data_IF_806478750148
#
_entry.id   IF_806478750148
#
_cell.length_a   1.000
_cell.length_b   1.000
_cell.length_c   1.000
_cell.angle_alpha   90.00
_cell.angle_beta   90.00
_cell.angle_gamma   90.00
#
_symmetry.space_group_name_H-M   'P 1'
#
loop_
_entity.id
_entity.type
_entity.pdbx_description
1 polymer ?
#
# COMPACT_ATOMS: atom_id res chain seq x y z
N UNK A 1 -14.42 30.24 -6.64
CA UNK A 1 -14.02 30.55 -7.81
C UNK A 1 -12.61 30.50 -8.11
N UNK A 2 -12.36 29.55 -9.62
CA UNK A 2 -11.13 29.41 -9.62
C UNK A 2 -10.46 30.34 -10.50
N UNK A 3 -9.59 30.79 -10.40
CA UNK A 3 -8.23 31.82 -11.41
C UNK A 3 -8.56 31.55 -13.02
N UNK A 4 -8.89 32.61 -13.68
CA UNK A 4 -9.28 32.68 -15.16
C UNK A 4 -8.39 31.59 -16.03
N UNK A 5 -6.95 31.64 -15.43
CA UNK A 5 -5.73 30.31 -15.93
C UNK A 5 -6.24 29.17 -16.03
N UNK A 6 -7.39 29.01 -14.93
CA UNK A 6 -7.88 27.45 -14.83
C UNK A 6 -8.85 27.14 -15.96
N UNK A 7 -8.48 26.28 -16.92
CA UNK A 7 -9.65 26.22 -17.81
C UNK A 7 -10.21 24.77 -16.84
N UNK A 8 -11.94 24.99 -17.25
CA UNK A 8 -12.40 24.06 -16.53
C UNK A 8 -13.50 22.74 -17.48
N UNK A 9 -13.69 21.72 -17.54
CA UNK A 9 -14.28 21.21 -18.23
C UNK A 9 -15.33 20.35 -17.47
N UNK A 10 -16.54 20.06 -18.07
CA UNK A 10 -17.32 19.20 -17.32
C UNK A 10 -17.98 18.40 -18.41
N UNK A 11 -18.12 17.05 -17.43
CA UNK A 11 -19.09 16.06 -18.37
C UNK A 11 -20.03 16.46 -18.20
N UNK A 12 -20.85 17.11 -17.84
CA UNK A 12 -22.34 17.55 -17.99
C UNK A 12 -22.21 18.31 -19.48
N UNK A 13 -21.29 18.69 -19.93
CA UNK A 13 -21.73 19.68 -21.41
C UNK A 13 -20.87 19.20 -22.22
N UNK A 14 -20.31 17.99 -22.19
CA UNK A 14 -19.02 17.04 -23.51
C UNK A 14 -19.67 15.69 -23.12
N UNK A 15 -19.52 15.15 -24.05
CA UNK A 15 -19.68 13.48 -24.16
C UNK A 15 -17.81 13.17 -23.86
N UNK A 16 -18.21 12.08 -22.81
CA UNK A 16 -16.73 11.43 -23.02
C UNK A 16 -15.18 11.69 -23.64
N UNK A 17 -15.91 11.47 -25.07
CA UNK A 17 -15.00 11.30 -26.41
C UNK A 17 -14.66 12.91 -26.46
N UNK A 18 -15.25 13.93 -26.25
CA UNK A 18 -14.86 15.14 -26.61
C UNK A 18 -14.04 15.83 -25.86
N UNK A 19 -14.23 15.38 -24.27
CA UNK A 19 -13.20 16.18 -23.22
C UNK A 19 -12.23 15.50 -23.76
N UNK A 20 -11.73 14.11 -24.01
CA UNK A 20 -11.00 13.67 -24.49
C UNK A 20 -9.77 14.17 -25.77
N UNK A 21 -10.71 14.41 -26.87
CA UNK A 21 -10.06 15.15 -28.01
C UNK A 21 -9.38 16.58 -27.81
N UNK A 22 -9.99 17.24 -26.39
CA UNK A 22 -9.96 18.66 -26.27
C UNK A 22 -8.74 18.53 -25.59
N UNK A 23 -8.41 18.00 -24.37
CA UNK A 23 -7.83 17.45 -24.26
C UNK A 23 -5.98 16.86 -24.42
N UNK A 24 -6.29 16.24 -25.65
CA UNK A 24 -5.05 15.71 -26.09
C UNK A 24 -4.49 16.54 -27.16
N UNK A 25 -5.37 17.86 -27.99
CA UNK A 25 -5.12 18.62 -29.08
C UNK A 25 -4.65 19.93 -27.76
N UNK A 26 -4.91 20.40 -26.69
CA UNK A 26 -4.34 21.42 -25.78
C UNK A 26 -3.11 21.32 -25.38
N UNK A 27 -3.15 19.69 -24.62
CA UNK A 27 -1.87 19.07 -23.89
C UNK A 27 -1.37 19.79 -23.27
N UNK A 28 -2.65 20.01 -22.31
CA UNK A 28 -1.68 20.97 -21.02
C UNK A 28 -0.37 20.07 -19.92
N UNK A 29 -0.16 20.77 -19.08
CA UNK A 29 0.86 20.16 -18.16
C UNK A 29 0.33 19.33 -17.36
N UNK A 30 -0.54 19.82 -16.58
CA UNK A 30 -1.12 18.58 -15.45
C UNK A 30 -2.44 18.84 -15.70
N UNK A 31 -3.26 18.16 -15.91
CA UNK A 31 -4.99 17.56 -15.40
C UNK A 31 -5.27 17.35 -14.08
N UNK A 32 -6.10 18.21 -13.36
CA UNK A 32 -6.81 17.86 -12.53
C UNK A 32 -8.30 16.94 -12.77
N UNK A 33 -8.41 15.81 -12.10
CA UNK A 33 -9.51 14.81 -12.42
C UNK A 33 -10.33 14.43 -10.97
N UNK A 34 -11.29 15.57 -11.13
CA UNK A 34 -11.66 15.58 -9.54
C UNK A 34 -12.09 14.10 -9.12
N UNK A 35 -13.09 13.65 -9.58
CA UNK A 35 -13.54 12.62 -9.26
C UNK A 35 -12.98 11.14 -10.75
N UNK A 36 -12.68 10.02 -10.18
CA UNK A 36 -12.67 8.95 -10.88
C UNK A 36 -13.79 7.70 -10.28
N UNK A 37 -14.87 7.58 -11.31
CA UNK A 37 -15.80 6.44 -10.57
C UNK A 37 -15.70 5.58 -11.62
N UNK A 38 -15.70 5.71 -12.73
CA UNK A 38 -16.39 4.46 -13.62
C UNK A 38 -15.15 3.99 -14.62
N UNK A 39 -15.45 2.90 -15.34
CA UNK A 39 -14.13 2.62 -16.18
C UNK A 39 -13.71 3.39 -16.99
N UNK A 40 -14.85 4.14 -17.74
CA UNK A 40 -14.28 5.42 -19.12
C UNK A 40 -13.16 6.35 -18.07
N UNK A 41 -13.43 6.54 -16.91
CA UNK A 41 -12.58 7.78 -16.10
C UNK A 41 -11.28 7.44 -15.99
N UNK A 42 -11.04 6.09 -15.80
CA UNK A 42 -10.01 5.17 -15.47
C UNK A 42 -9.24 5.13 -16.86
N UNK A 43 -9.72 4.98 -17.89
CA UNK A 43 -9.06 4.56 -19.42
C UNK A 43 -8.84 6.26 -19.78
N UNK A 44 -9.39 7.51 -19.64
CA UNK A 44 -9.08 8.71 -20.07
C UNK A 44 -7.79 8.85 -18.97
N UNK A 45 -8.29 8.47 -18.23
CA UNK A 45 -6.54 8.85 -17.51
C UNK A 45 -5.61 8.37 -17.76
N UNK A 46 -5.55 7.07 -18.01
CA UNK A 46 -4.52 6.41 -18.51
C UNK A 46 -4.55 6.88 -20.03
N UNK A 47 -5.32 7.17 -20.87
CA UNK A 47 -4.86 7.51 -21.78
C UNK A 47 -3.64 8.85 -22.26
N UNK A 48 -4.75 10.02 -21.49
CA UNK A 48 -4.31 11.03 -21.23
C UNK A 48 -2.82 10.92 -20.46
N UNK A 49 -2.49 10.12 -19.47
CA UNK A 49 -0.92 9.92 -18.80
C UNK A 49 0.07 9.28 -20.12
N UNK A 50 -0.44 8.40 -20.80
CA UNK A 50 0.05 7.94 -21.99
C UNK A 50 0.59 8.63 -23.01
N UNK A 51 0.08 10.07 -23.04
CA UNK A 51 0.08 10.84 -24.17
C UNK A 51 0.91 11.74 -23.68
N UNK A 52 1.31 11.66 -22.28
CA UNK A 52 1.94 12.74 -21.82
C UNK A 52 1.78 13.42 -20.52
N UNK A 53 0.48 14.26 -21.24
CA UNK A 53 -0.17 14.77 -20.12
C UNK A 53 -0.19 14.44 -18.15
N UNK A 54 0.40 15.31 -17.54
CA UNK A 54 0.51 15.12 -15.83
C UNK A 54 -0.84 14.73 -15.81
N UNK A 55 -1.30 13.88 -14.38
CA UNK A 55 -2.97 13.70 -14.07
C UNK A 55 -2.80 13.74 -12.54
N UNK A 56 -3.52 14.83 -11.94
CA UNK A 56 -3.99 14.51 -10.53
C UNK A 56 -5.51 13.73 -10.87
N UNK A 57 -5.32 12.60 -10.25
CA UNK A 57 -6.86 12.02 -10.10
C UNK A 57 -7.24 11.59 -8.84
N UNK A 58 -8.64 12.04 -8.28
CA UNK A 58 -9.17 12.15 -6.95
C UNK A 58 -10.22 10.84 -7.39
N UNK A 59 -9.89 9.75 -6.25
CA UNK A 59 -10.18 8.43 -6.05
C UNK A 59 -10.92 8.32 -4.81
N UNK A 60 -12.17 7.99 -4.71
CA UNK A 60 -12.51 7.31 -3.37
C UNK A 60 -11.92 6.16 -2.87
N UNK A 61 -11.74 6.38 -1.69
CA UNK A 61 -10.73 4.93 -1.48
C UNK A 61 -10.79 5.19 0.07
N UNK A 62 -11.04 3.44 0.55
CA UNK A 62 -11.17 3.05 1.72
C UNK A 62 -9.03 2.95 2.65
N UNK A 63 -8.41 2.42 1.87
CA UNK A 63 -7.22 2.63 1.97
C UNK A 63 -6.56 3.09 0.64
N UNK A 64 -5.08 3.32 0.64
CA UNK A 64 -4.51 3.41 -0.51
C UNK A 64 -3.96 2.93 -1.95
N UNK A 65 -4.09 1.41 -1.02
CA UNK A 65 -4.12 0.24 -1.90
C UNK A 65 -5.02 0.29 -2.87
N UNK A 66 -6.32 0.53 -2.15
CA UNK A 66 -7.72 0.20 -3.17
C UNK A 66 -7.70 1.21 -4.52
N UNK A 67 -6.85 2.26 -3.96
CA UNK A 67 -6.78 3.63 -5.20
C UNK A 67 -5.91 2.46 -6.25
N UNK A 68 -4.97 2.19 -5.83
CA UNK A 68 -3.64 1.30 -6.67
C UNK A 68 -4.51 0.71 -7.70
N UNK A 69 -5.44 -0.76 -7.08
CA UNK A 69 -5.99 -1.74 -7.22
C UNK A 69 -7.07 -1.00 -8.69
N UNK A 70 -7.58 0.24 -8.81
CA UNK A 70 -8.45 0.58 -9.63
C UNK A 70 -7.66 0.37 -11.06
N UNK A 71 -6.26 0.70 -11.06
CA UNK A 71 -5.49 0.70 -12.11
C UNK A 71 -5.22 -0.63 -12.58
N UNK A 72 -4.10 -1.57 -11.95
CA UNK A 72 -3.92 -2.67 -12.09
C UNK A 72 -4.49 -4.02 -13.24
N UNK A 73 -5.98 -3.75 -12.56
CA UNK A 73 -6.46 -4.61 -14.07
C UNK A 73 -6.56 -3.71 -15.10
N UNK A 74 -6.32 -2.75 -15.51
CA UNK A 74 -7.04 -2.07 -16.69
C UNK A 74 -5.37 -1.83 -17.50
N UNK A 75 -3.94 -2.05 -16.92
CA UNK A 75 -2.61 -1.65 -17.27
C UNK A 75 -1.63 -3.21 -17.07
N UNK A 76 -0.71 -3.09 -18.11
CA UNK A 76 0.16 -4.16 -17.67
C UNK A 76 1.20 -3.32 -16.28
N UNK A 77 1.22 -4.55 -15.37
CA UNK A 77 2.14 -4.62 -14.39
C UNK A 77 3.54 -3.52 -14.52
N UNK A 78 4.08 -3.86 -15.55
CA UNK A 78 5.38 -3.20 -16.25
C UNK A 78 4.59 -1.50 -16.59
N UNK A 79 4.09 -1.04 -17.05
CA UNK A 79 3.11 0.79 -16.85
C UNK A 79 3.09 0.81 -15.77
N UNK A 80 2.47 0.56 -14.39
CA UNK A 80 2.05 0.45 -13.42
C UNK A 80 2.85 2.20 -12.70
N UNK A 81 3.85 2.32 -12.63
CA UNK A 81 4.62 3.10 -12.22
C UNK A 81 4.56 4.41 -13.32
N UNK A 82 4.46 4.58 -14.74
CA UNK A 82 4.30 5.45 -15.69
C UNK A 82 2.87 5.73 -15.30
N UNK A 83 2.38 5.43 -15.05
CA UNK A 83 0.74 5.95 -14.95
C UNK A 83 0.25 6.75 -13.80
N UNK A 84 0.40 5.96 -13.07
CA UNK A 84 0.56 6.31 -11.26
C UNK A 84 2.02 5.81 -10.66
N UNK A 85 2.47 6.95 -10.43
CA UNK A 85 3.50 7.24 -9.41
C UNK A 85 3.47 7.42 -8.26
N UNK A 86 2.52 8.45 -7.64
CA UNK A 86 2.13 8.84 -6.66
C UNK A 86 0.81 8.51 -6.19
N UNK A 87 0.70 8.15 -4.51
CA UNK A 87 -0.52 8.01 -4.10
C UNK A 87 -0.61 8.96 -2.80
N UNK A 88 -1.40 9.75 -2.59
CA UNK A 88 -1.70 10.63 -1.50
C UNK A 88 -3.14 10.26 -0.54
N UNK A 89 -2.98 9.98 0.44
CA UNK A 89 -4.06 9.46 0.98
C UNK A 89 -4.12 10.38 1.54
N UNK A 90 -5.33 11.13 2.29
CA UNK A 90 -6.41 11.95 3.06
C UNK A 90 -7.01 11.45 3.82
N UNK A 91 -7.33 11.63 4.89
CA UNK A 91 -7.70 11.17 6.26
C UNK A 91 -8.01 12.49 7.17
N UNK A 92 -8.97 12.45 7.33
CA UNK A 92 -9.85 13.57 8.33
C UNK A 92 -9.56 14.85 7.69
N UNK A 93 -9.24 15.47 6.29
CA UNK A 93 -8.97 16.49 6.02
C UNK A 93 -7.21 16.93 6.67
N UNK A 94 -6.35 15.95 6.46
CA UNK A 94 -5.22 15.96 6.63
C UNK A 94 -4.65 14.84 5.73
N UNK A 95 -2.79 15.04 5.25
CA UNK A 95 -2.22 13.67 4.39
C UNK A 95 -1.83 12.98 5.78
N UNK A 96 -2.19 11.36 5.68
CA UNK A 96 -2.17 10.30 6.14
C UNK A 96 -1.04 10.19 6.02
N UNK A 97 -0.71 9.76 4.40
CA UNK A 97 0.17 8.70 3.86
C UNK A 97 0.56 9.28 2.47
N UNK A 98 1.46 9.28 2.10
CA UNK A 98 2.44 9.36 0.61
C UNK A 98 3.07 7.98 0.51
N UNK A 99 2.14 7.60 -0.70
CA UNK A 99 2.90 6.12 -1.34
C UNK A 99 3.48 6.73 -2.38
N UNK A 100 4.94 6.06 -3.18
CA UNK A 100 5.60 5.96 -4.22
C UNK A 100 5.73 4.35 -4.73
N UNK A 101 5.23 4.58 -5.76
CA UNK A 101 5.27 3.82 -7.08
C UNK A 101 6.72 2.97 -7.82
N UNK A 102 7.73 2.16 -7.53
CA UNK A 102 8.58 1.90 -8.55
C UNK A 102 8.72 0.45 -9.18
N UNK A 103 9.31 0.77 -10.15
CA UNK A 103 9.43 -0.84 -10.65
C UNK A 103 10.74 -1.14 -10.37
N UNK A 104 11.42 -2.73 -10.09
CA UNK A 104 12.37 -3.43 -9.79
C UNK A 104 12.63 -4.58 -10.33
N UNK A 105 13.04 -5.05 -10.75
CA UNK A 105 13.56 -7.04 -10.91
C UNK A 105 14.01 -7.67 -9.61
N UNK A 106 13.38 -8.06 -9.07
CA UNK A 106 13.69 -8.76 -7.93
C UNK A 106 13.09 -10.22 -7.18
N UNK A 107 13.47 -11.01 -6.31
CA UNK A 107 12.90 -11.98 -5.86
C UNK A 107 11.85 -10.98 -5.38
N UNK A 108 10.64 -11.70 -5.11
CA UNK A 108 9.46 -10.76 -4.07
C UNK A 108 9.34 -11.31 -2.87
N UNK A 109 8.90 -10.53 -2.04
CA UNK A 109 9.14 -11.65 -0.56
C UNK A 109 8.26 -12.17 -0.30
N UNK A 110 8.52 -13.59 0.25
CA UNK A 110 7.72 -14.67 0.92
C UNK A 110 8.05 -15.76 -0.63
N UNK A 111 8.84 -15.88 -1.46
CA UNK A 111 9.39 -17.14 -2.41
C UNK A 111 10.41 -16.90 -1.80
N UNK A 112 10.93 -18.40 -2.71
CA UNK A 112 12.28 -19.05 -2.17
C UNK A 112 13.21 -18.93 -3.68
N UNK A 113 14.83 -18.52 -2.65
CA UNK A 113 15.96 -18.30 -4.47
C UNK A 113 15.81 -19.53 -5.31
N UNK A 114 15.03 -20.57 -5.09
CA UNK A 114 14.85 -21.66 -6.47
C UNK A 114 13.96 -20.53 -7.46
N UNK A 115 13.09 -19.53 -7.32
CA UNK A 115 12.39 -18.83 -8.22
C UNK A 115 13.33 -17.82 -8.85
N UNK A 116 12.95 -17.93 -10.05
CA UNK A 116 13.89 -16.63 -10.64
C UNK A 116 13.15 -14.67 -10.55
N UNK A 117 13.59 -14.31 -10.38
CA UNK A 117 13.71 -12.84 -10.34
C UNK A 117 12.91 -12.64 -11.49
N UNK A 118 12.10 -11.67 -11.00
CA UNK A 118 10.82 -10.82 -12.01
C UNK A 118 10.46 -9.44 -11.65
N UNK A 119 9.76 -9.07 -12.57
CA UNK A 119 9.19 -7.36 -12.60
C UNK A 119 8.45 -7.61 -11.25
N UNK A 120 8.71 -6.48 -10.09
CA UNK A 120 7.87 -6.37 -9.41
C UNK A 120 7.55 -4.82 -9.21
N UNK A 121 6.60 -4.23 -8.77
CA UNK A 121 6.32 -2.63 -8.26
C UNK A 121 6.31 -3.03 -7.17
N UNK A 122 7.51 -2.01 -6.56
CA UNK A 122 7.44 -1.88 -5.05
C UNK A 122 6.34 0.02 -4.84
N UNK A 123 5.36 -0.23 -3.51
CA UNK A 123 4.75 0.58 -2.87
C UNK A 123 5.50 0.60 -2.11
N UNK A 124 6.21 1.98 -1.45
CA UNK A 124 6.98 2.57 -0.36
C UNK A 124 6.50 3.83 0.01
N UNK A 125 6.60 3.78 1.66
CA UNK A 125 6.29 5.23 1.92
C UNK A 125 7.28 6.38 1.56
N UNK A 126 6.52 7.14 1.04
CA UNK A 126 7.73 8.45 0.02
C UNK A 126 8.49 8.95 1.82
N UNK A 127 7.67 9.16 2.90
CA UNK A 127 8.42 9.70 3.44
C UNK A 127 9.60 8.68 4.58
N UNK A 128 9.66 7.86 4.43
CA UNK A 128 10.53 5.96 5.13
C UNK A 128 11.19 6.00 4.11
N UNK A 129 10.76 5.59 2.67
CA UNK A 129 11.20 4.37 1.67
C UNK A 129 11.28 3.16 2.15
N UNK A 130 10.17 3.18 2.88
CA UNK A 130 10.10 1.85 3.32
C UNK A 130 8.87 1.07 2.66
N UNK A 131 9.95 -0.39 2.16
CA UNK A 131 8.49 -0.99 1.81
C UNK A 131 7.69 -1.60 2.02
N UNK A 132 6.40 -1.10 1.43
CA UNK A 132 4.89 -1.74 2.66
C UNK A 132 4.57 -2.52 1.68
N UNK A 133 4.22 -2.91 -0.03
CA UNK A 133 3.62 -3.80 -0.38
C UNK A 133 4.47 -3.85 -2.09
N UNK A 134 4.46 -5.31 -2.19
CA UNK A 134 4.62 -5.26 -3.20
C UNK A 134 3.44 -5.92 -4.67
N UNK A 135 3.79 -5.35 -5.82
CA UNK A 135 2.61 -6.01 -6.83
C UNK A 135 3.03 -7.13 -7.56
N UNK A 136 3.05 -8.55 -7.91
CA UNK A 136 4.04 -8.80 -9.14
C UNK A 136 2.85 -9.89 -10.04
N UNK A 137 2.98 -10.32 -10.99
CA UNK A 137 2.34 -11.29 -11.39
C UNK A 137 2.56 -13.12 -10.90
N UNK A 138 1.78 -13.63 -10.87
CA UNK A 138 1.89 -15.09 -10.03
C UNK A 138 0.80 -16.10 -10.75
N UNK A 139 1.26 -16.79 -11.91
CA UNK A 139 0.67 -17.55 -12.94
C UNK A 139 0.18 -16.33 -13.87
N UNK A 140 -1.30 -16.20 -13.61
CA UNK A 140 -2.22 -15.09 -14.87
C UNK A 140 -3.03 -14.39 -13.83
N UNK A 141 -2.45 -13.95 -12.68
CA UNK A 141 -2.90 -13.09 -11.83
C UNK A 141 -2.02 -11.49 -11.35
N UNK A 142 -2.18 -11.08 -11.12
CA UNK A 142 -1.78 -9.76 -10.36
C UNK A 142 -1.95 -9.42 -8.94
N UNK A 143 -0.82 -10.31 -8.06
CA UNK A 143 -1.20 -9.81 -6.44
C UNK A 143 -0.47 -8.77 -6.38
N UNK A 144 -1.22 -8.66 -5.02
CA UNK A 144 -0.68 -7.20 -4.34
C UNK A 144 -0.50 -8.19 -2.89
N UNK A 145 0.83 -7.74 -2.31
CA UNK A 145 1.82 -8.50 -0.95
C UNK A 145 2.13 -7.49 -0.20
N UNK A 146 1.83 -7.21 0.94
CA UNK A 146 1.95 -6.82 2.18
C UNK A 146 2.94 -7.02 2.49
N UNK A 147 4.17 -6.74 2.60
CA UNK A 147 5.90 -7.12 2.83
C UNK A 147 5.53 -7.39 4.45
N UNK A 148 5.33 -6.52 5.54
CA UNK A 148 5.26 -7.06 6.76
C UNK A 148 4.67 -8.02 6.78
N UNK A 149 3.43 -8.79 6.46
CA UNK A 149 2.52 -9.51 6.89
C UNK A 149 3.60 -10.56 6.59
N UNK A 150 4.08 -11.03 5.33
CA UNK A 150 4.82 -12.08 4.99
C UNK A 150 5.80 -12.07 5.88
N UNK A 151 6.79 -11.30 6.20
CA UNK A 151 7.51 -11.31 7.01
C UNK A 151 7.44 -11.31 8.38
N UNK A 152 5.97 -11.65 9.05
CA UNK A 152 5.38 -12.19 10.51
C UNK A 152 5.33 -13.70 9.96
N UNK A 153 4.72 -13.95 9.07
CA UNK A 153 4.10 -15.35 9.57
C UNK A 153 5.54 -16.18 8.87
N UNK A 154 6.45 -15.93 7.95
CA UNK A 154 7.65 -16.55 8.23
C UNK A 154 8.71 -16.50 9.79
N UNK A 155 8.25 -15.76 10.71
CA UNK A 155 9.23 -15.27 11.65
C UNK A 155 8.18 -15.86 13.05
N UNK A 156 7.10 -16.40 12.41
CA UNK A 156 6.42 -17.24 13.86
C UNK A 156 7.30 -17.68 14.58
N UNK A 157 7.55 -18.93 14.80
CA UNK A 157 8.69 -19.41 15.60
C UNK A 157 9.59 -19.21 16.12
N UNK A 158 10.28 -17.76 15.08
CA UNK A 158 11.23 -17.24 15.63
C UNK A 158 10.48 -16.10 16.81
N UNK A 159 9.79 -15.63 16.28
CA UNK A 159 8.73 -14.64 17.94
C UNK A 159 8.85 -15.44 18.74
N UNK A 160 7.87 -16.49 18.45
CA UNK A 160 7.14 -17.24 19.83
C UNK A 160 8.53 -17.61 20.91
N UNK A 161 9.67 -18.50 19.93
CA UNK A 161 10.96 -18.61 20.94
C UNK A 161 11.70 -17.33 21.32
N UNK A 162 11.56 -16.30 20.75
CA UNK A 162 12.06 -15.38 21.63
C UNK A 162 11.55 -14.60 22.32
N UNK A 163 10.06 -14.72 22.43
CA UNK A 163 9.01 -14.68 23.69
C UNK A 163 8.95 -15.33 24.99
N UNK A 164 9.17 -16.35 24.78
CA UNK A 164 9.82 -17.62 25.32
C UNK A 164 10.86 -17.31 26.28
N UNK A 165 11.73 -17.28 25.82
CA UNK A 165 12.83 -16.66 26.30
C UNK A 165 12.98 -15.65 26.85
N UNK A 166 12.11 -14.24 26.72
CA UNK A 166 12.52 -13.37 27.12
C UNK A 166 11.15 -13.16 28.28
N UNK A 167 10.09 -14.39 28.41
CA UNK A 167 9.51 -14.55 29.42
C UNK A 167 8.75 -16.26 29.58
N UNK A 168 9.58 -16.36 30.67
CA UNK A 168 9.52 -18.23 30.58
C UNK A 168 8.36 -18.43 31.02
N UNK A 169 7.55 -19.39 30.35
CA UNK A 169 6.42 -19.55 30.63
C UNK A 169 5.10 -18.54 30.28
N UNK A 170 5.63 -17.74 29.30
CA UNK A 170 4.71 -17.25 28.00
C UNK A 170 3.91 -18.13 27.65
N UNK A 171 2.67 -17.67 27.47
CA UNK A 171 1.72 -18.73 26.42
C UNK A 171 1.58 -17.59 25.19
N UNK A 172 2.21 -18.10 23.88
CA UNK A 172 1.97 -16.76 22.82
C UNK A 172 1.01 -17.67 21.95
N UNK A 173 0.49 -16.59 21.37
CA UNK A 173 -0.60 -17.27 20.37
C UNK A 173 -0.70 -16.23 19.58
N UNK A 174 -0.82 -16.49 18.03
CA UNK A 174 -0.68 -15.38 16.87
C UNK A 174 -2.23 -15.51 15.92
N UNK A 175 -2.43 -14.55 16.11
CA UNK A 175 -4.18 -14.68 15.18
C UNK A 175 -3.55 -13.62 14.34
N UNK A 176 -3.67 -13.56 13.20
CA UNK A 176 -4.12 -12.71 12.09
C UNK A 176 -2.27 -11.90 11.94
N UNK A 177 -2.59 -10.73 12.58
CA UNK A 177 -1.84 -10.05 13.34
C UNK A 177 -1.29 -9.46 14.68
N UNK A 178 -2.46 -10.52 15.24
CA UNK A 178 -2.35 -9.91 16.99
C UNK A 178 -1.38 -11.04 17.19
N UNK A 179 -0.41 -10.54 18.00
CA UNK A 179 0.63 -11.47 19.15
C UNK A 179 -0.49 -11.29 20.10
N UNK A 180 -0.47 -12.50 20.46
CA UNK A 180 -1.57 -12.39 22.14
C UNK A 180 -0.21 -13.10 23.09
N UNK A 181 0.29 -12.42 23.99
CA UNK A 181 1.14 -12.90 24.70
C UNK A 181 0.36 -13.20 26.32
N UNK A 182 -0.45 -14.30 26.60
CA UNK A 182 -0.90 -14.61 27.96
C UNK A 182 0.27 -14.96 29.09
N UNK A 183 0.78 -14.65 30.28
CA UNK A 183 1.28 -14.50 31.04
C UNK A 183 0.84 -14.77 32.62
N UNK A 184 1.18 -15.94 33.85
CA UNK A 184 1.09 -15.96 34.63
C UNK A 184 1.25 -14.68 35.47
N UNK A 185 0.22 -14.54 36.38
CA UNK A 185 0.39 -13.16 37.22
C UNK A 185 1.74 -12.83 38.08
N UNK A 186 2.44 -14.00 38.83
CA UNK A 186 3.70 -13.95 38.76
C UNK A 186 4.98 -13.26 37.96
N UNK A 187 4.48 -13.42 36.35
CA UNK A 187 5.24 -13.20 35.47
C UNK A 187 4.83 -11.13 34.84
N UNK A 188 4.19 -10.65 35.55
CA UNK A 188 3.01 -9.35 35.13
C UNK A 188 4.31 -8.45 35.26
N UNK A 189 5.31 -8.51 36.40
CA UNK A 189 6.30 -7.47 36.74
C UNK A 189 7.30 -7.66 35.74
N UNK A 190 7.76 -8.60 35.45
CA UNK A 190 8.77 -9.32 34.19
C UNK A 190 8.22 -8.33 33.16
N UNK A 191 6.69 -8.77 32.40
CA UNK A 191 6.24 -8.09 31.54
C UNK A 191 5.89 -6.87 31.49
N UNK A 192 6.19 -6.41 32.42
CA UNK A 192 6.23 -4.70 32.73
C UNK A 192 7.81 -4.57 32.32
N UNK A 193 8.81 -4.73 32.81
CA UNK A 193 10.11 -4.48 32.73
C UNK A 193 10.32 -4.59 30.67
N UNK A 194 10.12 -5.56 30.50
CA UNK A 194 10.24 -6.08 29.03
C UNK A 194 9.26 -5.85 28.12
N UNK A 195 7.99 -5.17 28.22
CA UNK A 195 7.22 -4.57 27.18
C UNK A 195 7.67 -3.54 25.91
N UNK A 196 8.99 -2.52 26.58
CA UNK A 196 9.47 -1.72 25.51
C UNK A 196 10.12 -2.55 24.65
N UNK A 197 11.01 -4.04 24.77
CA UNK A 197 11.32 -4.97 24.22
C UNK A 197 10.21 -5.46 23.14
N UNK A 198 8.99 -5.66 23.95
CA UNK A 198 7.76 -6.38 22.88
C UNK A 198 7.43 -5.64 22.02
N UNK A 199 7.14 -4.03 21.70
CA UNK A 199 6.51 -3.26 21.42
C UNK A 199 7.77 -2.70 20.00
N UNK A 200 8.85 -3.67 20.00
CA UNK A 200 10.03 -3.31 19.08
C UNK A 200 9.42 -4.53 17.97
N UNK A 201 9.21 -5.58 18.61
CA UNK A 201 8.40 -6.88 17.76
C UNK A 201 6.88 -6.08 16.73
N UNK A 202 6.02 -5.30 17.43
CA UNK A 202 5.12 -4.93 17.06
C UNK A 202 5.60 -3.44 16.24
N UNK A 203 6.36 -2.64 16.09
CA UNK A 203 6.89 -1.85 14.60
C UNK A 203 7.97 -2.34 13.75
N UNK A 204 8.45 -3.33 14.25
CA UNK A 204 9.32 -4.42 13.10
C UNK A 204 8.57 -5.11 12.24
N UNK A 205 7.57 -5.95 12.91
CA UNK A 205 6.59 -6.65 11.73
C UNK A 205 5.01 -6.23 11.45
N UNK A 206 5.04 -5.02 12.40
CA UNK A 206 3.66 -4.50 11.72
C UNK A 206 2.45 -5.49 12.56
N UNK A 207 2.97 -6.00 14.01
CA UNK A 207 1.70 -6.80 14.69
C UNK A 207 0.79 -5.84 15.66
N UNK A 208 0.02 -6.08 16.03
CA UNK A 208 -0.73 -5.26 17.39
C UNK A 208 0.06 -6.48 18.15
N UNK A 209 0.44 -6.26 19.24
CA UNK A 209 0.73 -6.71 20.75
C UNK A 209 -0.75 -6.42 21.70
N UNK A 210 -1.07 -7.83 22.11
CA UNK A 210 -2.02 -8.17 22.93
C UNK A 210 -1.62 -8.74 24.27
N UNK A 211 -1.63 -8.05 25.31
CA UNK A 211 -1.24 -8.98 26.76
C UNK A 211 -2.62 -9.50 27.61
N UNK A 212 -2.34 -10.71 27.99
CA UNK A 212 -3.35 -10.81 29.06
C UNK A 212 -2.35 -11.19 30.34
N UNK A 213 -3.04 -11.40 31.93
CA UNK A 213 -2.58 -11.53 32.62
C UNK A 213 -3.49 -13.18 33.00
N UNK A 214 -2.74 -14.16 32.73
CA UNK A 214 -3.66 -15.58 34.22
C UNK A 214 -3.66 -15.19 34.96
N UNK A 215 -5.07 -14.94 35.76
CA UNK A 215 -5.18 -15.23 36.74
C UNK A 215 -4.90 -16.03 38.42
#
# INVERSE_FOLDING_TARGET
>A
ILPNEITQYSKTYAESGELHDILLLSRPDYTVFDELRTDEDFRLYIDLRLAGIGMIGVVHATSPIDAIQRFINRVDLGMLPNIIDTVIFIHNGKVDKVFELRMTVKLPTGLREADLARPVVEVRDFITDELVYEIYTFGDQTMIVPVKQIAFRGFEDKIKRYVERLLPGAEVELHDHTLVITVPRVLARALMKKMKKLRKLEEKFGITLKVNIAG
#
